data_IF_935925539668
#
_entry.id   IF_935925539668
#
_cell.length_a   1.000
_cell.length_b   1.000
_cell.length_c   1.000
_cell.angle_alpha   90.00
_cell.angle_beta   90.00
_cell.angle_gamma   90.00
#
_symmetry.space_group_name_H-M   'P 1'
#
loop_
_entity.id
_entity.type
_entity.pdbx_description
1 polymer ?
#
# COMPACT_ATOMS: atom_id res chain seq x y z
N UNK A 1 5.96 20.68 13.85
CA UNK A 1 5.80 20.02 12.98
C UNK A 1 5.13 19.94 11.82
N UNK A 2 5.06 20.02 10.66
CA UNK A 2 4.08 19.70 9.47
C UNK A 2 3.22 18.70 9.79
N UNK A 3 2.01 18.82 9.58
CA UNK A 3 1.34 17.66 9.53
C UNK A 3 1.16 17.32 8.22
N UNK A 4 1.55 15.85 7.94
CA UNK A 4 1.45 15.17 6.48
C UNK A 4 -0.02 15.06 5.90
N UNK A 5 -0.36 15.91 5.49
CA UNK A 5 -1.45 16.26 4.51
C UNK A 5 -2.22 14.63 3.73
N UNK A 6 -3.05 14.39 3.54
CA UNK A 6 -3.89 13.38 2.59
C UNK A 6 -4.09 13.87 1.43
N UNK A 7 -3.36 13.78 0.46
CA UNK A 7 -3.35 13.60 -0.95
C UNK A 7 -5.26 13.92 -1.17
N UNK A 8 -5.22 14.59 -1.87
CA UNK A 8 -7.04 14.73 -2.44
C UNK A 8 -7.43 13.76 -3.05
N UNK A 9 -6.73 13.08 -3.95
CA UNK A 9 -6.92 11.89 -4.53
C UNK A 9 -7.32 10.36 -3.23
N UNK A 10 -6.28 10.75 -1.93
CA UNK A 10 -6.88 8.90 -1.15
C UNK A 10 -8.04 10.06 -0.93
N UNK A 11 -8.18 11.22 -0.19
CA UNK A 11 -9.00 11.48 0.57
C UNK A 11 -10.37 10.32 0.84
N UNK A 12 -11.25 10.21 -0.47
CA UNK A 12 -12.56 9.62 -0.42
C UNK A 12 -12.07 7.52 0.29
N UNK A 13 -11.22 7.34 -0.31
CA UNK A 13 -10.86 5.95 0.93
C UNK A 13 -10.66 6.20 2.19
N UNK A 14 -10.13 7.47 2.28
CA UNK A 14 -9.49 7.78 3.72
C UNK A 14 -10.86 8.04 4.61
N UNK A 15 -11.61 8.34 3.87
CA UNK A 15 -12.86 9.15 4.53
C UNK A 15 -13.95 7.63 4.80
N UNK A 16 -14.11 6.63 3.41
CA UNK A 16 -14.29 5.67 4.15
C UNK A 16 -14.00 5.10 4.73
N UNK A 17 -12.61 4.68 5.13
CA UNK A 17 -11.81 4.40 6.10
C UNK A 17 -12.54 4.48 7.47
N UNK A 18 -12.24 6.15 8.19
CA UNK A 18 -12.37 6.46 9.24
C UNK A 18 -13.90 6.82 9.73
N UNK A 19 -14.98 6.38 8.36
CA UNK A 19 -16.36 6.38 8.90
C UNK A 19 -16.62 5.21 9.64
N UNK A 20 -16.07 4.08 8.93
CA UNK A 20 -16.62 2.56 9.25
C UNK A 20 -15.94 2.95 10.23
N UNK A 21 -14.16 2.93 11.04
CA UNK A 21 -13.43 2.54 11.82
C UNK A 21 -14.62 3.04 13.26
N UNK A 22 -15.12 4.65 12.95
CA UNK A 22 -15.91 5.53 14.29
C UNK A 22 -17.31 4.63 14.25
N UNK A 23 -17.63 4.85 13.33
CA UNK A 23 -19.27 3.92 13.75
C UNK A 23 -18.98 2.45 14.25
N UNK A 24 -17.74 1.85 14.35
CA UNK A 24 -17.87 0.68 14.74
C UNK A 24 -17.07 0.72 16.30
N UNK A 25 -16.13 1.59 16.55
CA UNK A 25 -15.51 2.10 17.59
C UNK A 25 -13.90 1.12 17.15
N UNK A 26 -13.66 1.07 16.07
CA UNK A 26 -12.30 0.59 15.55
C UNK A 26 -11.33 1.64 15.65
N UNK A 27 -10.30 1.40 15.46
CA UNK A 27 -9.19 2.05 15.18
C UNK A 27 -8.67 2.58 13.70
N UNK A 28 -8.76 3.61 12.72
CA UNK A 28 -8.48 3.13 11.53
C UNK A 28 -7.06 2.94 10.94
N UNK A 29 -5.78 3.19 11.76
CA UNK A 29 -4.63 1.98 11.35
C UNK A 29 -5.16 0.24 11.36
N UNK A 30 -5.77 0.04 12.36
CA UNK A 30 -6.28 -1.51 12.62
C UNK A 30 -6.86 -1.94 11.13
N UNK A 31 -7.67 -0.54 10.80
CA UNK A 31 -8.61 -1.32 10.19
C UNK A 31 -8.41 -1.10 8.45
N UNK A 32 -7.35 -0.14 8.24
CA UNK A 32 -6.32 -0.43 7.06
C UNK A 32 -5.73 -1.50 6.91
N UNK A 33 -4.72 -1.79 8.28
CA UNK A 33 -3.93 -3.36 8.62
C UNK A 33 -5.33 -4.57 7.75
N UNK A 34 -6.48 -4.48 8.29
CA UNK A 34 -7.20 -5.75 8.52
C UNK A 34 -7.90 -5.61 6.53
N UNK A 35 -7.97 -4.29 6.45
CA UNK A 35 -7.79 -4.42 4.62
C UNK A 35 -6.96 -4.58 4.01
N UNK A 36 -6.03 -4.40 4.20
CA UNK A 36 -4.60 -5.50 3.46
C UNK A 36 -4.77 -6.33 3.32
N UNK A 37 -4.82 -7.17 4.57
CA UNK A 37 -5.43 -8.60 4.81
C UNK A 37 -6.42 -9.21 4.19
N UNK A 38 -7.45 -8.32 3.69
CA UNK A 38 -8.92 -8.60 3.10
C UNK A 38 -8.37 -8.90 1.64
N UNK A 39 -7.41 -7.83 0.91
CA UNK A 39 -7.10 -7.56 -0.18
C UNK A 39 -6.02 -9.18 -0.49
N UNK A 40 -5.24 -9.28 -0.09
CA UNK A 40 -4.54 -10.14 0.03
C UNK A 40 -5.23 -11.53 -0.26
N UNK A 41 -6.12 -12.15 0.83
CA UNK A 41 -7.02 -13.15 0.88
C UNK A 41 -7.49 -13.40 -0.33
N UNK A 42 -8.65 -11.92 -0.92
CA UNK A 42 -8.94 -12.02 -2.06
C UNK A 42 -8.03 -12.75 -3.59
N UNK A 43 -6.57 -12.28 -3.46
CA UNK A 43 -6.00 -12.40 -4.45
C UNK A 43 -5.34 -14.07 -3.96
N UNK A 44 -5.73 -14.80 -2.77
CA UNK A 44 -5.13 -15.87 -2.60
C UNK A 44 -5.95 -17.49 -2.69
N UNK A 45 -6.14 -17.61 -4.20
CA UNK A 45 -7.43 -18.60 -4.21
C UNK A 45 -7.23 -20.01 -3.75
N UNK A 46 -8.15 -20.61 -2.57
CA UNK A 46 -8.46 -21.84 -1.67
C UNK A 46 -7.47 -21.22 -0.66
N UNK A 47 -6.95 -20.01 -0.15
CA UNK A 47 -6.60 -19.71 1.42
C UNK A 47 -7.24 -20.23 2.42
N UNK A 48 -7.20 -20.51 3.53
CA UNK A 48 -8.04 -20.73 4.43
C UNK A 48 -8.33 -19.58 5.10
N UNK A 49 -9.80 -19.67 5.51
CA UNK A 49 -10.38 -18.48 5.90
C UNK A 49 -9.20 -17.08 6.80
N UNK A 50 -10.12 -15.88 7.02
CA UNK A 50 -8.36 -15.09 7.65
C UNK A 50 -8.61 -15.36 9.26
N UNK A 51 -7.93 -15.84 9.77
CA UNK A 51 -7.33 -16.15 10.83
C UNK A 51 -7.75 -14.55 12.10
N UNK A 52 -8.49 -14.64 13.07
CA UNK A 52 -8.92 -13.17 13.88
C UNK A 52 -9.55 -12.34 13.23
N UNK A 53 -10.27 -12.69 12.00
CA UNK A 53 -10.86 -11.87 11.46
C UNK A 53 -12.22 -11.46 12.60
N UNK A 54 -12.07 -10.45 12.89
CA UNK A 54 -12.79 -9.53 14.28
C UNK A 54 -14.46 -9.20 13.58
N UNK A 55 -14.66 -9.10 11.88
CA UNK A 55 -15.78 -7.94 11.24
C UNK A 55 -17.18 -9.07 10.67
N UNK A 56 -17.81 -8.58 11.37
CA UNK A 56 -19.52 -9.76 11.02
C UNK A 56 -19.61 -9.54 9.75
N UNK A 57 -20.13 -10.47 8.52
CA UNK A 57 -20.75 -10.67 7.61
C UNK A 57 -21.24 -9.29 7.26
N UNK A 58 -22.16 -8.52 7.64
CA UNK A 58 -22.58 -7.42 7.32
C UNK A 58 -21.55 -6.06 7.10
N UNK A 59 -19.95 -6.48 7.76
CA UNK A 59 -19.61 -5.19 7.63
C UNK A 59 -18.67 -5.68 6.62
N UNK A 60 -18.70 -7.07 5.85
CA UNK A 60 -17.66 -7.16 4.93
C UNK A 60 -17.75 -6.52 3.84
N UNK A 61 -19.18 -5.98 3.54
CA UNK A 61 -19.67 -5.26 2.13
C UNK A 61 -18.91 -3.54 2.23
N UNK A 62 -18.47 -3.15 3.59
CA UNK A 62 -17.90 -2.01 3.89
C UNK A 62 -15.73 -2.33 3.56
N UNK A 63 -15.49 -3.53 3.28
CA UNK A 63 -14.33 -3.62 2.86
C UNK A 63 -14.19 -3.95 1.02
N UNK A 64 -15.56 -4.24 0.40
CA UNK A 64 -15.60 -4.65 -0.71
C UNK A 64 -15.91 -2.77 -1.39
N UNK A 65 -16.34 -2.20 -0.36
CA UNK A 65 -16.28 -0.53 -1.09
C UNK A 65 -15.18 -0.01 -0.88
N UNK A 66 -14.38 -0.05 0.12
CA UNK A 66 -12.97 0.55 0.62
C UNK A 66 -11.99 -0.13 -0.79
N UNK A 67 -12.21 -1.78 -1.47
CA UNK A 67 -11.72 -2.01 -2.38
C UNK A 67 -12.12 -1.33 -3.57
N UNK A 68 -13.20 -1.51 -4.15
CA UNK A 68 -13.54 -0.74 -5.14
C UNK A 68 -13.04 0.61 -5.40
N UNK A 69 -12.74 2.02 -4.13
CA UNK A 69 -13.00 2.92 -4.37
C UNK A 69 -11.13 3.04 -4.56
N UNK A 70 -10.66 2.26 -3.77
CA UNK A 70 -9.18 2.10 -4.23
C UNK A 70 -9.00 1.78 -5.67
N UNK A 71 -9.21 0.76 -6.28
CA UNK A 71 -9.40 0.34 -7.49
C UNK A 71 -9.41 1.47 -8.43
N UNK A 72 -10.43 1.67 -8.28
CA UNK A 72 -11.09 3.60 -8.95
C UNK A 72 -9.87 4.65 -9.19
N UNK A 73 -9.43 4.33 -7.74
CA UNK A 73 -8.32 6.22 -7.54
C UNK A 73 -6.93 5.26 -8.34
N UNK A 74 -6.36 3.95 -8.21
CA UNK A 74 -5.50 3.29 -8.88
C UNK A 74 -5.86 3.45 -10.48
N UNK A 75 -6.97 3.07 -10.57
CA UNK A 75 -7.19 3.22 -12.51
C UNK A 75 -6.84 4.39 -12.59
N UNK A 76 -7.79 5.68 -11.91
CA UNK A 76 -7.65 7.15 -12.14
C UNK A 76 -6.21 7.56 -12.33
N UNK A 77 -5.13 7.14 -11.21
CA UNK A 77 -3.67 7.52 -11.42
C UNK A 77 -2.35 6.92 -11.88
N UNK A 78 -3.07 5.18 -12.40
CA UNK A 78 -2.01 4.86 -13.86
C UNK A 78 -2.77 5.44 -14.83
N UNK A 79 -3.22 6.32 -15.30
CA UNK A 79 -3.72 6.74 -16.23
C UNK A 79 -2.78 8.01 -16.58
N UNK A 80 -2.39 8.89 -15.73
CA UNK A 80 -0.64 9.66 -15.50
C UNK A 80 0.27 9.02 -15.25
N UNK A 81 0.22 8.42 -14.18
CA UNK A 81 1.81 7.99 -13.94
C UNK A 81 2.28 6.39 -13.87
N UNK A 82 3.02 6.38 -14.74
CA UNK A 82 3.49 4.45 -14.33
C UNK A 82 3.22 3.82 -13.15
N UNK A 83 3.12 4.46 -11.99
CA UNK A 83 2.96 3.98 -10.84
C UNK A 83 2.53 4.72 -9.80
N UNK A 84 1.83 4.45 -8.64
CA UNK A 84 1.41 5.40 -8.08
C UNK A 84 1.18 4.60 -6.19
N UNK A 85 1.35 5.27 -5.13
CA UNK A 85 1.55 4.25 -4.22
C UNK A 85 0.32 5.24 -3.11
N UNK A 86 -0.74 4.62 -3.14
CA UNK A 86 -1.96 5.38 -2.73
C UNK A 86 -2.26 4.66 -1.22
N UNK A 87 -2.13 3.33 -0.92
CA UNK A 87 -1.34 2.99 0.57
C UNK A 87 -0.62 3.63 1.30
N UNK A 88 0.67 4.23 0.82
CA UNK A 88 1.78 4.33 1.37
C UNK A 88 0.89 6.18 2.22
N UNK A 89 0.37 6.80 1.05
CA UNK A 89 -0.14 8.30 1.31
C UNK A 89 -1.38 8.44 2.70
N UNK A 90 -1.83 7.66 1.88
CA UNK A 90 -3.19 6.99 3.10
C UNK A 90 -2.43 6.44 4.51
N UNK A 91 -1.04 5.85 4.86
CA UNK A 91 -0.79 5.24 5.88
C UNK A 91 -0.03 6.37 6.71
N UNK A 92 0.72 7.28 5.97
CA UNK A 92 1.55 8.58 6.20
C UNK A 92 0.54 9.56 6.70
N UNK A 93 -0.34 9.84 6.04
CA UNK A 93 -1.80 10.71 6.67
C UNK A 93 -2.77 10.45 8.39
N UNK A 94 -2.61 8.56 8.13
CA UNK A 94 -3.02 8.76 9.46
C UNK A 94 -2.17 8.56 10.29
N UNK A 95 -1.04 7.99 10.13
CA UNK A 95 0.31 7.79 11.29
C UNK A 95 0.41 9.37 11.59
N UNK A 96 0.20 10.56 11.08
CA UNK A 96 0.59 11.93 11.46
C UNK A 96 -0.10 12.42 12.18
N UNK A 97 -1.86 12.10 12.05
CA UNK A 97 -2.89 12.66 13.05
C UNK A 97 -2.72 12.00 14.14
N UNK A 98 -2.30 10.39 14.38
CA UNK A 98 -2.00 9.98 15.48
C UNK A 98 -0.76 10.75 16.59
N UNK A 99 0.15 11.47 15.94
CA UNK A 99 1.23 12.06 16.54
C UNK A 99 2.31 10.88 16.53
N UNK A 100 2.16 9.69 15.70
CA UNK A 100 2.87 8.70 15.53
C UNK A 100 4.23 8.84 14.58
N UNK A 101 4.23 9.84 13.78
CA UNK A 101 5.84 10.20 13.03
C UNK A 101 6.34 10.44 14.30
N UNK A 102 6.17 10.40 15.45
CA UNK A 102 7.51 10.46 16.68
C UNK A 102 8.49 8.69 16.25
N UNK A 103 8.08 7.94 15.27
CA UNK A 103 8.17 6.66 15.24
C UNK A 103 9.57 6.35 13.81
N UNK A 104 9.54 7.78 13.48
CA UNK A 104 10.38 8.23 12.03
C UNK A 104 10.11 7.59 10.77
N UNK A 105 9.05 6.73 10.62
CA UNK A 105 9.01 6.09 9.68
C UNK A 105 8.35 7.01 8.06
N UNK A 106 9.09 7.51 7.18
CA UNK A 106 8.94 8.29 6.03
C UNK A 106 9.13 7.41 5.02
N UNK A 107 8.26 7.62 4.19
CA UNK A 107 8.41 6.61 2.72
C UNK A 107 8.94 7.82 1.52
N UNK A 108 10.50 7.13 1.35
CA UNK A 108 10.79 7.52 0.36
C UNK A 108 9.89 8.61 -0.76
N UNK A 109 10.32 9.86 -1.03
CA UNK A 109 9.69 10.52 -2.18
C UNK A 109 9.25 9.74 -3.12
N UNK A 110 8.33 9.81 -4.53
CA UNK A 110 8.34 8.55 -5.46
C UNK A 110 9.39 9.69 -6.80
N UNK A 111 10.17 10.68 -6.50
CA UNK A 111 10.82 10.95 -7.73
C UNK A 111 12.44 10.39 -6.93
N UNK A 112 12.30 10.30 -5.72
CA UNK A 112 13.82 9.70 -5.16
C UNK A 112 13.65 8.51 -5.96
N UNK A 113 12.76 7.13 -5.94
CA UNK A 113 12.85 5.72 -5.95
C UNK A 113 12.58 5.96 -7.52
N UNK A 114 12.28 6.70 -8.43
CA UNK A 114 12.38 6.83 -9.82
C UNK A 114 14.25 7.22 -10.22
N UNK A 115 14.35 7.94 -9.49
CA UNK A 115 16.13 8.35 -9.35
C UNK A 115 16.94 7.57 -9.31
N UNK A 116 16.87 6.91 -8.00
CA UNK A 116 17.36 5.34 -7.58
C UNK A 116 17.59 4.27 -8.76
N UNK A 117 16.25 4.06 -9.25
CA UNK A 117 16.21 3.14 -10.05
C UNK A 117 16.84 3.15 -11.07
N UNK A 118 16.33 4.50 -12.38
CA UNK A 118 17.51 5.38 -13.16
C UNK A 118 19.05 5.09 -13.00
N UNK A 119 19.34 5.32 -11.79
CA UNK A 119 21.17 4.66 -11.25
C UNK A 119 21.50 3.53 -11.72
N UNK A 120 20.26 2.17 -11.50
CA UNK A 120 20.98 1.22 -10.92
C UNK A 120 20.39 0.45 -12.38
N UNK A 121 20.18 0.94 -13.60
CA UNK A 121 19.63 0.71 -14.81
C UNK A 121 21.21 0.34 -15.57
N UNK A 122 21.04 -0.81 -16.06
CA UNK A 122 22.17 -1.46 -17.16
C UNK A 122 21.53 -1.13 -18.28
N UNK A 123 22.01 -0.94 -19.78
CA UNK A 123 21.74 -0.99 -20.59
C UNK A 123 21.38 -2.79 -21.30
N UNK A 124 21.46 -3.93 -20.45
CA UNK A 124 20.58 -5.37 -20.74
C UNK A 124 19.47 -5.08 -19.46
N UNK A 125 18.08 -5.56 -20.38
CA UNK A 125 17.15 -6.31 -19.59
C UNK A 125 17.43 -7.18 -18.94
N UNK A 126 17.54 -7.57 -18.00
CA UNK A 126 17.65 -8.95 -17.39
C UNK A 126 16.66 -9.02 -16.36
N UNK A 127 16.24 -10.26 -16.68
CA UNK A 127 14.89 -11.31 -16.23
C UNK A 127 14.50 -12.38 -15.03
N UNK A 128 14.13 -12.68 -14.46
CA UNK A 128 14.37 -13.47 -13.07
C UNK A 128 15.62 -13.18 -12.32
N UNK A 129 15.84 -12.14 -12.13
CA UNK A 129 16.77 -11.95 -10.38
C UNK A 129 15.83 -11.88 -9.65
N UNK A 130 16.70 -11.70 -8.69
CA UNK A 130 15.51 -11.97 -7.14
C UNK A 130 16.37 -9.90 -7.13
N UNK A 131 15.47 -9.00 -6.63
CA UNK A 131 15.40 -7.91 -6.46
C UNK A 131 15.08 -7.79 -4.67
N UNK A 132 16.07 -7.57 -3.72
CA UNK A 132 15.89 -7.01 -2.52
C UNK A 132 15.23 -5.99 -1.88
N UNK A 133 14.78 -5.47 -1.19
CA UNK A 133 14.36 -4.41 -0.49
C UNK A 133 14.10 -4.18 1.18
N UNK A 134 15.03 -4.79 1.78
CA UNK A 134 15.15 -5.01 3.13
C UNK A 134 14.44 -4.35 4.15
N UNK A 135 14.08 -2.75 3.39
CA UNK A 135 13.54 -1.57 4.25
C UNK A 135 11.80 -1.25 3.13
N UNK A 136 11.41 -1.96 3.07
CA UNK A 136 10.32 -1.71 2.05
C UNK A 136 9.12 -0.72 2.06
N UNK A 137 9.39 -0.12 3.32
CA UNK A 137 7.94 0.56 3.74
C UNK A 137 6.82 0.10 3.13
N UNK A 138 6.53 1.04 2.14
CA UNK A 138 4.85 0.86 1.33
C UNK A 138 5.42 0.19 0.02
N UNK A 139 6.73 -0.16 -0.15
CA UNK A 139 7.10 -0.49 -1.58
C UNK A 139 7.43 0.11 -2.34
N UNK A 140 7.01 1.51 -2.71
CA UNK A 140 7.60 2.31 -3.61
C UNK A 140 8.90 1.96 -4.54
N UNK A 141 10.07 1.79 -3.58
CA UNK A 141 11.65 1.39 -4.79
C UNK A 141 11.22 -0.03 -5.74
N UNK A 142 10.27 -0.51 -4.65
CA UNK A 142 10.12 -1.94 -5.93
C UNK A 142 9.20 -1.82 -6.97
N UNK A 143 8.52 -0.82 -6.50
CA UNK A 143 7.50 -0.09 -7.30
C UNK A 143 8.02 0.65 -8.44
N UNK A 144 8.79 1.56 -8.54
CA UNK A 144 9.61 2.07 -9.55
C UNK A 144 10.71 1.03 -10.34
N UNK A 145 10.91 -0.15 -9.60
CA UNK A 145 11.73 -0.98 -10.60
C UNK A 145 10.91 -1.80 -11.33
N UNK A 146 9.41 -2.49 -10.39
CA UNK A 146 9.18 -3.32 -11.26
C UNK A 146 8.35 -2.61 -12.48
N UNK A 147 7.13 -1.79 -12.18
CA UNK A 147 6.90 -0.78 -13.41
C UNK A 147 8.50 -0.97 -14.67
N UNK A 148 9.39 -0.84 -14.73
CA UNK A 148 10.44 -0.59 -15.70
C UNK A 148 10.96 -2.08 -15.80
N UNK A 149 11.17 -2.56 -14.78
CA UNK A 149 11.92 -4.16 -15.31
C UNK A 149 11.04 -5.38 -15.06
N UNK A 150 9.82 -5.58 -15.74
CA UNK A 150 9.15 -7.11 -15.56
C UNK A 150 9.49 -8.19 -15.34
N UNK A 151 9.37 -9.39 -14.68
CA UNK A 151 9.74 -10.71 -15.52
C UNK A 151 11.19 -10.88 -13.95
N UNK A 152 11.25 -10.08 -12.82
CA UNK A 152 12.09 -10.24 -11.95
C UNK A 152 11.32 -10.68 -10.60
N UNK A 153 11.87 -11.31 -9.49
CA UNK A 153 11.29 -11.83 -8.55
C UNK A 153 11.82 -11.01 -7.31
N UNK A 154 10.87 -10.11 -6.73
CA UNK A 154 10.43 -8.97 -5.89
C UNK A 154 10.59 -9.52 -4.39
N UNK A 155 11.75 -9.07 -3.80
CA UNK A 155 11.17 -9.99 -2.23
C UNK A 155 11.78 -8.34 -1.27
N UNK A 156 10.16 -8.37 -0.14
CA UNK A 156 10.15 -7.10 0.38
C UNK A 156 10.52 -7.86 2.35
N UNK A 157 11.44 -6.81 2.72
CA UNK A 157 11.06 -7.16 4.09
C UNK A 157 10.91 -5.84 5.02
N UNK A 158 10.21 -5.58 6.45
CA UNK A 158 10.67 -4.75 6.88
C UNK A 158 9.97 -5.14 8.18
N UNK A 159 10.62 -4.19 9.30
CA UNK A 159 9.94 -4.53 10.91
C UNK A 159 8.41 -4.66 11.05
N UNK A 160 7.95 -3.42 10.26
CA UNK A 160 6.48 -3.33 10.46
C UNK A 160 5.59 -3.80 9.46
N UNK A 161 4.97 -4.85 10.03
CA UNK A 161 4.06 -6.04 9.25
C UNK A 161 3.24 -5.25 8.37
N UNK A 162 2.61 -4.09 8.65
CA UNK A 162 1.63 -3.80 8.17
C UNK A 162 2.40 -3.01 6.59
N UNK A 163 3.78 -2.37 6.69
CA UNK A 163 4.62 -2.12 5.53
C UNK A 163 4.29 -3.76 4.24
N UNK A 164 5.01 -4.48 5.40
CA UNK A 164 4.97 -5.26 3.70
C UNK A 164 3.81 -5.93 3.54
N UNK A 165 2.57 -5.63 3.91
CA UNK A 165 1.33 -6.05 3.50
C UNK A 165 0.99 -5.02 2.58
N UNK A 166 1.51 -3.44 2.93
CA UNK A 166 1.26 -2.50 1.59
C UNK A 166 2.35 -3.02 0.64
N UNK A 167 3.23 -3.00 0.33
CA UNK A 167 3.80 -3.89 -0.63
C UNK A 167 3.05 -4.95 -1.51
N UNK A 168 2.97 -5.83 -0.87
CA UNK A 168 1.96 -6.82 -1.81
C UNK A 168 0.95 -6.46 -2.13
N UNK A 169 0.16 -5.61 -1.32
CA UNK A 169 -1.16 -5.05 -2.04
C UNK A 169 -1.00 -3.74 -3.43
N UNK A 170 -0.01 -3.04 -2.98
CA UNK A 170 0.70 -2.15 -4.42
C UNK A 170 1.29 -2.96 -5.40
N UNK A 171 1.74 -3.89 -5.08
CA UNK A 171 3.04 -4.88 -5.94
C UNK A 171 1.27 -5.62 -7.00
N UNK A 172 0.36 -6.29 -6.33
CA UNK A 172 -0.81 -6.79 -6.42
C UNK A 172 -1.46 -5.92 -7.69
N UNK A 173 -1.60 -4.43 -7.57
CA UNK A 173 -2.21 -3.88 -8.34
C UNK A 173 -1.89 -2.92 -9.42
N UNK A 174 -0.68 -3.10 -9.39
CA UNK A 174 0.24 -3.07 -10.95
C UNK A 174 0.57 -3.88 -11.67
N UNK A 175 0.04 -5.45 -11.16
CA UNK A 175 0.29 -6.68 -11.95
C UNK A 175 1.67 -7.02 -11.95
#
# INVERSE_FOLDING_TARGET
MTRYETSPEVRPLEKTICEFAGLNGYDPMNVVTDFLRYVIHGFSPGAPPLKDWRYKRQQNAAFMKMFAEWVRLMQKQLEAASWYDALGDLFMALSSRKGQQAQGQFFTPVHICDLMVMCTETDEKKTGQRINDPTCGSGRLLLAYHVRHLGNYLVAEDVNRTCCLMTICNILIHG
#
